data_IF_180715468941
#
_entry.id   IF_180715468941
#
_cell.length_a   1.000
_cell.length_b   1.000
_cell.length_c   1.000
_cell.angle_alpha   90.00
_cell.angle_beta   90.00
_cell.angle_gamma   90.00
#
_symmetry.space_group_name_H-M   'P 1'
#
loop_
_entity.id
_entity.type
_entity.pdbx_description
1 polymer ?
#
# COMPACT_ATOMS: atom_id res chain seq x y z
N UNK A 1 -37.12 -27.21 -51.83
CA UNK A 1 -36.62 -26.11 -50.99
C UNK A 1 -35.92 -26.59 -49.65
N UNK A 2 -35.25 -26.22 -49.04
CA UNK A 2 -34.49 -26.52 -47.86
C UNK A 2 -34.44 -25.57 -46.82
N UNK A 3 -35.41 -25.25 -45.95
CA UNK A 3 -35.48 -23.85 -45.09
C UNK A 3 -34.22 -23.91 -44.01
N UNK A 4 -32.41 -23.53 -43.95
CA UNK A 4 -31.95 -23.53 -43.11
C UNK A 4 -32.52 -22.32 -42.02
N UNK A 5 -32.72 -22.93 -40.82
CA UNK A 5 -33.16 -22.16 -39.62
C UNK A 5 -31.30 -21.66 -39.21
N UNK A 6 -31.38 -20.89 -38.85
CA UNK A 6 -30.09 -19.03 -38.13
C UNK A 6 -30.01 -20.21 -36.85
N UNK A 7 -28.53 -21.03 -36.63
CA UNK A 7 -28.09 -21.02 -35.03
C UNK A 7 -27.77 -19.92 -34.36
N UNK A 8 -28.69 -19.54 -33.50
CA UNK A 8 -28.35 -18.29 -32.55
C UNK A 8 -27.38 -19.12 -31.36
N UNK A 9 -26.48 -18.48 -31.54
CA UNK A 9 -25.29 -18.90 -30.78
C UNK A 9 -25.22 -17.81 -29.42
N UNK A 10 -25.87 -18.65 -28.40
CA UNK A 10 -25.79 -17.76 -27.23
C UNK A 10 -24.31 -17.72 -26.71
N UNK A 11 -23.70 -16.48 -26.53
CA UNK A 11 -22.58 -16.36 -26.00
C UNK A 11 -22.97 -16.11 -24.68
N UNK A 12 -21.86 -17.17 -23.82
CA UNK A 12 -22.63 -16.60 -22.16
C UNK A 12 -20.92 -16.10 -21.76
N UNK A 13 -21.72 -14.74 -21.80
CA UNK A 13 -20.23 -13.89 -20.90
C UNK A 13 -20.57 -14.06 -19.60
N UNK A 14 -19.30 -14.52 -18.65
CA UNK A 14 -19.22 -14.97 -17.27
C UNK A 14 -18.81 -13.48 -17.09
N UNK A 15 -19.76 -12.68 -16.61
CA UNK A 15 -19.55 -11.46 -15.36
C UNK A 15 -18.93 -11.94 -13.99
N UNK A 16 -17.05 -11.49 -14.30
CA UNK A 16 -16.36 -11.39 -13.31
C UNK A 16 -16.72 -9.86 -12.35
N UNK A 17 -17.95 -9.84 -11.78
CA UNK A 17 -17.76 -9.03 -11.00
C UNK A 17 -16.46 -8.41 -10.34
N UNK A 18 -15.80 -7.12 -10.48
CA UNK A 18 -14.60 -6.65 -10.17
C UNK A 18 -15.08 -6.14 -8.96
N UNK A 19 -14.70 -7.32 -7.83
CA UNK A 19 -14.76 -6.94 -6.06
C UNK A 19 -13.73 -6.23 -5.82
N UNK A 20 -13.90 -5.73 -4.46
CA UNK A 20 -12.46 -5.22 -4.03
C UNK A 20 -11.77 -6.68 -3.52
N UNK A 21 -10.53 -6.62 -3.70
CA UNK A 21 -10.35 -8.40 -2.82
C UNK A 21 -9.26 -7.53 -2.07
N UNK A 22 -9.13 -8.30 -0.58
CA UNK A 22 -8.15 -8.02 0.45
C UNK A 22 -7.34 -9.33 0.41
N UNK A 23 -5.90 -8.60 1.17
CA UNK A 23 -4.89 -9.47 1.48
C UNK A 23 -4.33 -9.03 2.83
N UNK A 24 -3.80 -10.02 3.67
CA UNK A 24 -3.21 -9.49 4.25
C UNK A 24 -1.72 -10.09 4.14
N UNK A 25 -0.80 -9.33 4.39
CA UNK A 25 0.85 -9.74 4.69
C UNK A 25 1.26 -9.76 5.58
N UNK A 26 1.97 -10.79 5.82
CA UNK A 26 3.52 -10.87 6.69
C UNK A 26 4.79 -10.18 6.62
N UNK A 27 5.40 -9.30 6.97
CA UNK A 27 6.36 -8.87 7.11
C UNK A 27 8.12 -10.06 5.77
N UNK A 28 8.10 -9.29 5.09
CA UNK A 28 9.61 -9.68 4.23
C UNK A 28 10.73 -9.58 5.39
N UNK A 29 11.24 -8.80 5.85
CA UNK A 29 12.35 -8.01 6.30
C UNK A 29 11.80 -7.24 7.00
N UNK A 30 12.47 -7.45 8.46
CA UNK A 30 12.60 -5.92 9.68
C UNK A 30 13.75 -6.21 10.62
N UNK A 31 13.60 -4.85 11.22
CA UNK A 31 15.14 -4.65 12.28
C UNK A 31 14.93 -3.34 13.33
N UNK A 32 15.31 -3.67 14.46
CA UNK A 32 15.85 -2.04 14.78
C UNK A 32 16.76 -1.99 14.61
N UNK A 33 16.87 -0.53 14.25
CA UNK A 33 18.20 0.47 14.53
C UNK A 33 18.15 1.00 16.34
N UNK A 34 19.83 0.60 17.10
CA UNK A 34 19.49 0.67 17.95
C UNK A 34 20.91 1.43 18.48
N UNK A 35 20.78 2.75 18.97
CA UNK A 35 21.78 4.12 19.27
C UNK A 35 22.82 3.66 20.17
N UNK A 36 22.35 2.89 21.30
CA UNK A 36 22.98 2.31 22.58
C UNK A 36 24.46 1.21 21.94
N UNK A 37 23.64 0.47 20.80
CA UNK A 37 25.01 -0.27 20.25
C UNK A 37 24.98 -0.09 18.70
N UNK A 38 25.68 0.77 18.30
CA UNK A 38 25.41 1.64 17.26
C UNK A 38 25.77 0.50 16.08
N UNK A 39 26.70 -0.66 15.78
CA UNK A 39 26.83 -0.90 15.35
C UNK A 39 26.60 -2.65 15.13
N UNK A 40 25.69 -2.56 16.04
CA UNK A 40 25.11 -3.97 16.45
C UNK A 40 23.50 -4.29 15.03
N UNK A 41 23.54 -5.37 14.45
CA UNK A 41 22.34 -5.76 14.13
C UNK A 41 21.14 -6.52 14.80
N UNK A 42 19.94 -6.50 14.90
CA UNK A 42 18.92 -7.40 14.89
C UNK A 42 17.87 -7.57 14.87
N UNK A 43 18.19 -8.03 13.23
CA UNK A 43 17.53 -8.31 11.95
C UNK A 43 16.95 -10.14 12.71
N UNK A 44 16.96 -10.62 13.41
CA UNK A 44 16.18 -11.84 13.65
C UNK A 44 15.82 -12.14 15.24
N UNK A 45 15.93 -10.85 15.73
CA UNK A 45 15.66 -10.73 17.44
C UNK A 45 13.89 -10.79 16.84
N UNK A 46 13.38 -11.67 17.92
CA UNK A 46 11.80 -11.44 18.10
C UNK A 46 11.05 -10.67 18.51
N UNK A 47 11.34 -9.48 19.10
CA UNK A 47 11.03 -7.94 19.00
C UNK A 47 11.75 -6.73 18.04
N UNK A 48 10.61 -5.81 17.68
CA UNK A 48 11.53 -5.09 17.03
C UNK A 48 11.20 -3.66 18.32
N UNK A 49 11.95 -2.89 18.15
CA UNK A 49 12.07 -1.44 19.23
C UNK A 49 12.35 -0.43 18.58
N UNK A 50 11.43 0.67 18.80
CA UNK A 50 11.41 2.35 18.61
C UNK A 50 10.59 2.39 19.91
N UNK A 51 11.14 3.94 19.78
CA UNK A 51 11.13 4.77 21.18
C UNK A 51 12.17 4.80 21.92
N UNK A 52 12.19 5.93 22.69
CA UNK A 52 13.80 6.32 23.52
C UNK A 52 13.74 5.36 25.00
N UNK A 53 14.65 4.80 25.60
CA UNK A 53 14.74 3.86 26.78
C UNK A 53 15.00 4.66 27.97
N UNK A 54 14.61 4.75 29.52
CA UNK A 54 14.92 5.47 30.57
C UNK A 54 16.83 5.63 30.39
N UNK A 55 17.18 5.32 29.87
CA UNK A 55 18.58 5.68 29.37
C UNK A 55 18.95 6.60 28.33
N UNK A 56 18.13 7.44 27.68
CA UNK A 56 18.43 8.12 26.67
C UNK A 56 18.29 7.71 25.72
N UNK A 57 18.79 6.61 25.04
CA UNK A 57 19.11 5.99 23.67
C UNK A 57 17.82 5.26 22.83
N UNK A 58 17.67 5.70 21.64
CA UNK A 58 16.85 5.61 20.93
C UNK A 58 16.94 4.72 20.14
N UNK A 59 15.64 4.31 19.68
CA UNK A 59 15.68 3.27 18.63
C UNK A 59 14.13 3.41 17.60
N UNK A 60 14.88 2.83 16.82
CA UNK A 60 13.58 2.73 15.29
C UNK A 60 13.75 1.95 14.92
N UNK A 61 12.37 1.36 14.48
CA UNK A 61 12.22 -0.14 13.58
C UNK A 61 12.26 -0.17 12.07
N UNK A 62 12.70 -0.62 11.18
CA UNK A 62 12.48 -1.08 9.81
C UNK A 62 11.65 -2.39 9.76
N UNK A 63 10.62 -2.08 8.53
CA UNK A 63 9.74 -3.38 8.19
C UNK A 63 9.24 -2.73 6.61
N UNK A 64 9.66 -4.20 6.57
CA UNK A 64 9.09 -4.21 4.72
C UNK A 64 8.21 -5.42 4.51
N UNK A 65 7.55 -5.15 3.06
CA UNK A 65 6.69 -6.55 3.36
C UNK A 65 6.65 -6.56 1.57
N UNK A 66 6.84 -7.66 0.68
CA UNK A 66 7.05 -7.94 -0.74
C UNK A 66 4.92 -8.13 -0.90
N UNK A 67 5.00 -6.89 -1.73
CA UNK A 67 3.79 -6.27 -2.05
C UNK A 67 3.51 -6.34 -3.71
N UNK A 68 4.63 -6.48 -4.58
CA UNK A 68 4.43 -6.96 -6.17
C UNK A 68 4.59 -8.51 -6.27
N UNK A 69 4.33 -9.57 -5.12
CA UNK A 69 4.63 -10.69 -5.39
C UNK A 69 3.21 -11.26 -5.03
N UNK A 70 2.25 -10.52 -4.53
CA UNK A 70 1.41 -11.21 -3.63
C UNK A 70 0.29 -10.54 -3.83
N UNK A 71 0.34 -9.19 -5.41
CA UNK A 71 -0.78 -8.26 -5.61
C UNK A 71 -1.00 -8.27 -6.91
N UNK A 72 -1.87 -8.84 -8.12
CA UNK A 72 -1.67 -8.56 -9.33
C UNK A 72 -1.31 -7.25 -9.90
N UNK A 73 -0.55 -7.19 -10.94
CA UNK A 73 0.32 -5.54 -11.21
C UNK A 73 -1.13 -4.89 -11.90
N UNK A 74 -1.20 -3.58 -11.42
CA UNK A 74 -1.97 -2.54 -12.27
C UNK A 74 -3.30 -2.63 -11.63
N UNK A 75 -3.44 -2.91 -10.48
CA UNK A 75 -4.80 -2.90 -9.44
C UNK A 75 -4.71 -1.17 -8.86
N UNK A 76 -5.71 -0.96 -8.20
CA UNK A 76 -6.11 0.61 -7.87
C UNK A 76 -6.07 -0.36 -6.57
N UNK A 77 -4.90 0.87 -5.28
CA UNK A 77 -4.95 0.30 -3.74
C UNK A 77 -6.09 1.39 -3.20
N UNK A 78 -6.70 0.59 -2.40
CA UNK A 78 -8.08 1.48 -2.54
C UNK A 78 -7.93 1.55 -0.22
N UNK A 79 -7.66 0.78 0.22
CA UNK A 79 -7.01 0.93 1.63
C UNK A 79 -5.43 0.41 1.63
N UNK A 80 -4.81 0.93 2.91
CA UNK A 80 -3.69 -0.29 3.12
C UNK A 80 -3.69 0.26 4.55
N UNK A 81 -3.28 -0.47 5.52
CA UNK A 81 -3.63 -0.51 7.10
C UNK A 81 -2.43 -1.45 7.87
N UNK A 82 -1.70 -0.79 8.59
CA UNK A 82 -0.67 -1.59 9.00
C UNK A 82 -1.32 -2.26 10.73
N UNK A 83 -1.24 -3.00 11.20
CA UNK A 83 -1.62 -3.56 13.16
C UNK A 83 0.19 -4.41 13.02
N UNK A 84 0.08 -3.40 14.01
CA UNK A 84 1.70 -3.76 15.14
C UNK A 84 1.04 -3.88 16.62
N UNK A 85 1.70 -5.01 17.21
CA UNK A 85 1.29 -5.55 18.54
C UNK A 85 2.44 -5.05 19.11
N UNK A 86 2.51 -4.37 20.36
CA UNK A 86 3.08 -4.36 21.64
C UNK A 86 3.23 -5.35 22.49
N UNK A 87 4.33 -5.85 22.50
CA UNK A 87 4.67 -7.48 23.63
C UNK A 87 5.58 -7.09 24.93
N UNK A 88 5.97 -5.88 24.65
CA UNK A 88 6.81 -5.65 26.03
C UNK A 88 6.80 -3.52 26.36
N UNK A 89 6.49 -3.32 27.12
CA UNK A 89 7.08 -1.87 27.61
C UNK A 89 7.93 -1.55 28.84
N UNK A 90 8.75 -0.47 29.03
CA UNK A 90 9.27 -0.15 29.80
C UNK A 90 8.70 -0.26 31.51
N UNK A 91 9.38 0.30 32.20
CA UNK A 91 8.75 0.23 33.83
C UNK A 91 8.27 1.98 33.30
N UNK A 92 7.18 2.29 33.60
CA UNK A 92 6.60 3.81 33.75
C UNK A 92 6.83 4.15 32.65
N UNK A 93 5.91 3.35 31.93
CA UNK A 93 5.99 4.06 30.18
C UNK A 93 5.32 5.16 29.95
N UNK A 94 5.88 6.25 29.40
CA UNK A 94 5.46 7.11 28.72
C UNK A 94 4.59 6.99 27.24
N UNK A 95 3.33 7.66 27.20
CA UNK A 95 2.44 7.59 25.83
C UNK A 95 3.42 8.20 24.69
N UNK A 96 3.40 7.81 23.68
CA UNK A 96 3.86 8.52 22.28
C UNK A 96 3.15 8.36 21.26
N UNK A 97 2.89 8.76 20.01
CA UNK A 97 2.40 8.65 19.10
C UNK A 97 3.47 8.36 17.79
N UNK A 98 3.35 6.89 17.69
CA UNK A 98 4.30 6.76 16.78
C UNK A 98 4.19 6.91 15.05
N UNK A 99 4.96 7.43 14.59
CA UNK A 99 4.59 7.42 12.84
C UNK A 99 5.69 6.71 12.20
N UNK A 100 4.85 6.24 10.76
CA UNK A 100 5.34 5.68 9.96
C UNK A 100 5.91 6.09 9.23
N UNK A 101 6.92 6.19 8.12
CA UNK A 101 7.61 6.85 7.19
C UNK A 101 8.48 6.10 6.01
N UNK A 102 7.69 6.49 5.01
CA UNK A 102 8.31 5.66 3.82
C UNK A 102 9.63 5.64 3.40
N UNK A 103 10.71 4.51 3.77
CA UNK A 103 12.08 4.38 3.70
C UNK A 103 12.21 4.90 2.14
N UNK A 104 13.28 5.57 1.75
CA UNK A 104 13.70 5.91 0.58
C UNK A 104 15.22 5.52 -0.14
N UNK A 105 15.34 4.31 0.90
CA UNK A 105 16.84 4.51 0.52
C UNK A 105 16.82 2.62 1.10
N UNK A 106 17.82 1.57 -0.11
CA UNK A 106 17.96 0.47 0.58
C UNK A 106 18.45 -0.10 1.78
N UNK A 107 18.52 -1.20 2.40
CA UNK A 107 19.08 -1.45 4.01
C UNK A 107 18.75 -3.24 3.33
N UNK A 108 19.42 -3.89 4.58
CA UNK A 108 19.53 -5.71 4.59
C UNK A 108 19.12 -5.63 6.11
N UNK A 109 17.76 -6.78 6.60
CA UNK A 109 17.65 -7.19 7.63
C UNK A 109 18.79 -7.54 8.66
N UNK A 110 19.56 -8.27 7.89
CA UNK A 110 20.98 -9.38 8.55
C UNK A 110 20.34 -10.24 9.02
N UNK A 111 21.12 -11.32 10.29
CA UNK A 111 20.82 -12.32 10.56
C UNK A 111 20.72 -12.59 12.25
N UNK A 112 21.24 -11.57 12.87
CA UNK A 112 22.01 -11.47 14.49
C UNK A 112 20.39 -11.54 15.45
N UNK A 113 20.60 -12.67 16.32
CA UNK A 113 19.51 -13.13 16.98
C UNK A 113 20.08 -13.74 18.45
N UNK A 114 20.75 -13.39 18.60
CA UNK A 114 21.35 -13.06 20.18
C UNK A 114 20.90 -11.65 21.54
N UNK A 115 20.49 -12.18 22.01
CA UNK A 115 19.68 -11.42 23.21
C UNK A 115 18.71 -10.25 22.59
N UNK A 116 18.61 -8.94 23.90
CA UNK A 116 17.93 -7.94 23.38
C UNK A 116 18.35 -6.83 22.34
N UNK A 117 19.62 -6.94 22.65
CA UNK A 117 20.67 -5.84 22.33
C UNK A 117 21.45 -6.38 20.74
N UNK A 118 21.04 -7.52 20.04
CA UNK A 118 22.10 -8.06 18.76
C UNK A 118 23.34 -8.46 18.98
N UNK A 119 23.91 -8.48 17.85
CA UNK A 119 25.52 -8.73 18.58
C UNK A 119 25.68 -7.78 16.79
N UNK A 120 27.32 -7.39 16.90
CA UNK A 120 28.01 -7.22 16.11
C UNK A 120 28.01 -7.56 14.36
N UNK A 121 27.26 -6.34 13.28
CA UNK A 121 27.28 -6.42 12.38
C UNK A 121 27.99 -7.29 11.56
N UNK A 122 27.51 -8.26 10.50
CA UNK A 122 28.60 -8.97 9.46
C UNK A 122 28.62 -7.31 8.33
N UNK A 123 29.23 -7.89 7.65
CA UNK A 123 29.15 -7.15 6.25
C UNK A 123 27.91 -7.26 5.79
N UNK A 124 27.42 -6.17 5.19
CA UNK A 124 26.26 -5.84 4.53
C UNK A 124 25.02 -5.64 5.64
N UNK A 125 25.17 -5.35 6.51
CA UNK A 125 24.07 -5.97 7.43
C UNK A 125 23.61 -4.85 7.80
N UNK A 126 22.11 -4.17 7.87
CA UNK A 126 21.87 -2.94 8.84
C UNK A 126 21.91 -2.42 10.33
N UNK A 127 22.11 -1.57 10.46
CA UNK A 127 23.03 -1.22 12.62
C UNK A 127 22.22 0.11 11.85
N UNK A 128 22.57 1.52 13.53
CA UNK A 128 22.16 2.66 13.81
C UNK A 128 22.98 3.18 12.59
N UNK A 129 24.19 3.08 12.07
CA UNK A 129 24.99 3.86 11.67
C UNK A 129 25.13 3.68 10.19
N UNK A 130 24.92 2.19 9.57
CA UNK A 130 25.15 1.74 8.43
C UNK A 130 23.90 0.99 8.07
N UNK A 131 23.37 1.70 6.15
CA UNK A 131 22.16 1.12 5.54
C UNK A 131 22.74 -0.47 5.74
N UNK A 132 24.23 -0.93 5.11
CA UNK A 132 25.29 -1.78 5.03
C UNK A 132 26.50 -1.88 6.09
N UNK A 133 26.46 -2.45 6.56
CA UNK A 133 27.79 -2.52 7.28
C UNK A 133 28.68 -2.79 7.03
N UNK A 134 30.50 -2.59 7.10
CA UNK A 134 30.92 -0.92 7.49
C UNK A 134 30.42 0.10 6.56
N UNK A 135 30.12 -0.37 5.38
CA UNK A 135 30.58 0.39 3.65
C UNK A 135 29.76 1.17 3.36
N UNK A 136 28.58 1.63 4.12
CA UNK A 136 27.46 2.13 3.60
C UNK A 136 26.36 2.97 4.59
N UNK A 137 26.80 3.92 4.95
CA UNK A 137 26.10 4.71 5.96
C UNK A 137 24.66 5.29 5.65
N UNK A 138 24.02 5.52 6.80
CA UNK A 138 22.93 6.08 6.51
C UNK A 138 22.95 7.79 6.40
N UNK A 139 22.41 8.92 5.76
CA UNK A 139 22.70 10.24 5.49
C UNK A 139 23.23 10.51 7.01
N UNK A 140 22.48 10.35 8.13
CA UNK A 140 22.99 10.60 9.60
C UNK A 140 22.37 9.05 10.02
N UNK A 141 23.48 8.77 11.09
CA UNK A 141 22.74 8.10 11.82
C UNK A 141 21.41 7.77 12.92
N UNK A 142 21.16 6.47 12.55
CA UNK A 142 19.51 6.30 12.86
C UNK A 142 18.98 6.67 11.62
N UNK A 143 19.27 7.18 10.77
CA UNK A 143 18.64 7.96 9.29
C UNK A 143 17.87 9.17 9.45
N UNK A 144 17.98 10.15 8.57
CA UNK A 144 17.36 11.64 8.82
C UNK A 144 15.99 12.06 7.42
N UNK A 145 15.48 12.65 7.75
CA UNK A 145 14.21 12.71 7.31
C UNK A 145 14.62 13.10 5.30
N UNK A 146 14.00 13.37 4.79
CA UNK A 146 13.69 13.67 3.62
C UNK A 146 15.43 13.34 2.41
N UNK A 147 15.79 12.11 3.29
CA UNK A 147 17.05 11.68 2.41
C UNK A 147 17.17 10.34 2.90
N UNK A 148 17.11 10.02 3.84
CA UNK A 148 16.54 8.48 4.01
C UNK A 148 15.31 8.13 4.16
N UNK A 149 14.32 8.92 4.77
CA UNK A 149 13.14 8.38 5.02
C UNK A 149 12.23 9.92 4.42
N UNK A 150 11.12 9.61 4.15
CA UNK A 150 10.41 10.76 3.59
C UNK A 150 10.08 11.39 5.01
N UNK A 151 10.01 12.89 5.00
CA UNK A 151 9.20 13.62 5.85
C UNK A 151 7.66 13.80 5.88
N UNK A 152 7.04 12.61 5.30
CA UNK A 152 5.73 12.88 5.16
C UNK A 152 5.73 11.49 5.51
N UNK A 153 4.27 12.14 7.00
CA UNK A 153 4.15 10.91 7.73
C UNK A 153 2.97 9.96 6.44
N UNK A 154 3.42 8.58 6.53
CA UNK A 154 2.36 7.39 5.67
C UNK A 154 1.14 7.18 6.72
N UNK A 155 1.40 6.77 8.10
CA UNK A 155 0.50 6.63 8.86
C UNK A 155 1.11 7.32 10.12
N UNK A 156 -0.05 7.11 11.36
CA UNK A 156 0.36 7.07 12.78
C UNK A 156 -0.86 6.94 13.73
N UNK A 157 -0.07 6.03 15.00
CA UNK A 157 -1.00 5.76 15.98
C UNK A 157 -0.48 5.89 17.23
N UNK A 158 -1.61 6.37 18.30
CA UNK A 158 -1.05 6.92 19.50
C UNK A 158 -0.87 5.52 20.43
N UNK A 159 0.30 5.21 21.28
CA UNK A 159 0.76 3.97 21.96
C UNK A 159 1.02 4.22 22.97
N UNK A 160 0.78 3.03 23.66
CA UNK A 160 0.60 3.22 25.46
C UNK A 160 1.08 2.06 26.21
N UNK A 161 0.22 0.88 26.22
CA UNK A 161 0.33 -0.27 26.70
C UNK A 161 0.77 -0.98 26.05
N UNK A 162 0.97 -2.92 26.84
CA UNK A 162 0.78 -3.75 25.89
C UNK A 162 -0.62 -3.82 25.08
N UNK A 163 -0.68 -4.18 23.78
CA UNK A 163 -1.75 -4.27 23.02
C UNK A 163 -1.71 -4.21 21.75
N UNK A 164 -2.70 -4.21 20.81
CA UNK A 164 -2.33 -4.66 18.91
C UNK A 164 -2.82 -2.91 19.15
N UNK A 165 -2.20 -2.59 18.00
CA UNK A 165 -2.35 -1.10 17.63
C UNK A 165 -2.55 -0.73 15.78
N UNK A 166 -3.09 -0.38 15.65
CA UNK A 166 -3.84 -0.14 14.13
C UNK A 166 -3.00 1.35 13.55
N UNK A 167 -2.45 1.31 12.35
CA UNK A 167 -1.89 2.15 11.87
C UNK A 167 -2.71 2.87 10.43
N UNK A 168 -3.91 3.09 10.56
CA UNK A 168 -5.11 2.74 10.06
C UNK A 168 -4.45 3.78 8.25
N UNK A 169 -5.87 3.30 7.64
CA UNK A 169 -5.28 4.24 6.57
C UNK A 169 -5.51 5.32 6.36
N UNK A 170 -4.23 6.11 5.21
CA UNK A 170 -4.21 7.16 4.87
C UNK A 170 -4.18 7.48 3.39
N UNK A 171 -4.14 8.67 2.40
CA UNK A 171 -3.80 8.68 1.14
C UNK A 171 -2.25 8.62 1.18
N UNK A 172 -1.45 8.76 2.11
CA UNK A 172 -0.17 8.73 1.98
C UNK A 172 0.26 7.44 1.89
N UNK A 173 -0.01 6.69 3.06
CA UNK A 173 -0.18 5.20 2.98
C UNK A 173 -0.61 4.45 2.31
N UNK A 174 -1.87 4.58 1.17
CA UNK A 174 -2.47 4.08 0.38
C UNK A 174 -0.97 4.10 -0.78
N UNK A 175 -0.70 5.86 -1.33
CA UNK A 175 0.42 5.91 -1.74
C UNK A 175 1.66 5.23 -2.17
N UNK A 176 2.12 4.91 -0.81
CA UNK A 176 3.43 4.36 -0.48
C UNK A 176 3.58 2.44 -0.67
N UNK A 177 1.95 2.53 -1.07
CA UNK A 177 1.60 0.80 -0.93
C UNK A 177 1.36 0.86 -2.65
N UNK A 178 0.96 1.72 -3.39
CA UNK A 178 0.50 1.99 -5.11
C UNK A 178 1.88 2.21 -5.28
N UNK A 179 2.73 2.99 -5.27
CA UNK A 179 4.09 3.15 -5.52
C UNK A 179 4.94 1.89 -5.40
N UNK A 180 5.03 1.15 -4.57
CA UNK A 180 5.92 -0.17 -4.29
C UNK A 180 5.09 -1.33 -5.57
N UNK A 181 4.17 -1.32 -5.67
CA UNK A 181 3.51 -2.31 -6.44
C UNK A 181 3.65 -1.78 -7.82
N UNK A 182 3.70 -0.31 -8.07
CA UNK A 182 4.66 -0.39 -9.43
C UNK A 182 6.28 -0.08 -9.64
N UNK A 183 6.48 0.15 -8.57
CA UNK A 183 8.09 0.36 -8.68
C UNK A 183 8.83 -0.77 -7.54
N UNK A 184 8.73 -1.93 -7.48
CA UNK A 184 9.34 -3.22 -6.85
C UNK A 184 10.39 -2.75 -6.08
N UNK A 185 11.33 -2.57 -6.78
CA UNK A 185 12.99 -2.24 -6.79
C UNK A 185 12.86 -1.04 -5.85
N UNK A 186 11.43 -0.48 -5.68
CA UNK A 186 11.70 1.13 -4.66
C UNK A 186 11.14 0.74 -3.33
N UNK A 187 10.78 -0.37 -3.22
CA UNK A 187 10.17 -1.09 -1.87
C UNK A 187 11.36 -1.70 -0.64
N UNK A 188 11.60 -0.38 -0.28
CA UNK A 188 12.19 -0.37 1.05
C UNK A 188 11.48 -0.47 2.59
N UNK A 189 9.96 -0.40 1.95
CA UNK A 189 9.18 -0.46 3.34
C UNK A 189 9.24 0.87 4.32
N UNK A 190 8.82 0.64 5.90
CA UNK A 190 8.90 1.61 6.50
C UNK A 190 9.49 1.50 7.76
N UNK A 191 9.81 2.69 8.02
CA UNK A 191 10.25 3.06 9.53
C UNK A 191 9.69 3.52 10.39
N UNK A 192 9.57 2.65 11.61
CA UNK A 192 8.40 3.21 12.73
C UNK A 192 9.39 4.25 13.83
N UNK A 193 8.92 5.34 14.00
CA UNK A 193 9.44 6.39 14.79
C UNK A 193 8.44 7.05 15.71
N UNK A 194 9.32 7.21 16.78
CA UNK A 194 8.72 7.84 18.14
C UNK A 194 8.57 9.62 17.94
N UNK A 195 7.47 10.19 18.26
CA UNK A 195 7.01 11.96 17.75
C UNK A 195 7.67 12.19 19.27
N UNK A 196 8.14 11.70 20.19
CA UNK A 196 8.60 11.93 21.36
C UNK A 196 9.84 11.36 21.52
N UNK A 197 10.92 11.03 20.87
CA UNK A 197 12.28 10.87 21.01
C UNK A 197 13.10 11.49 21.68
N UNK A 198 12.53 12.45 22.39
CA UNK A 198 13.29 13.14 23.37
C UNK A 198 12.14 12.88 24.64
N UNK A 199 11.53 12.30 24.90
CA UNK A 199 11.36 12.07 26.08
C UNK A 199 11.40 10.21 26.56
N UNK A 200 11.89 10.15 27.54
CA UNK A 200 12.36 9.35 28.06
C UNK A 200 11.00 8.20 28.16
N UNK A 201 11.17 6.93 28.64
CA UNK A 201 10.46 5.60 28.65
C UNK A 201 9.50 5.22 27.71
N UNK A 202 9.60 6.00 26.28
CA UNK A 202 8.56 6.39 25.15
C UNK A 202 9.10 4.76 24.33
N UNK A 203 10.29 3.98 24.66
CA UNK A 203 10.59 2.83 23.95
C UNK A 203 9.42 1.63 24.40
N UNK A 204 8.88 0.88 23.07
CA UNK A 204 8.07 -0.11 22.84
C UNK A 204 8.94 -1.24 22.25
N UNK A 205 8.30 -2.57 22.42
CA UNK A 205 9.03 -3.74 21.59
C UNK A 205 7.80 -4.13 21.10
N UNK A 206 7.74 -4.00 19.92
CA UNK A 206 6.70 -4.74 18.93
C UNK A 206 7.17 -6.40 18.74
N UNK A 207 5.76 -6.91 18.53
CA UNK A 207 6.57 -8.62 17.64
C UNK A 207 7.36 -8.37 16.25
N UNK A 208 8.04 -8.86 15.89
CA UNK A 208 8.98 -8.73 14.99
C UNK A 208 8.39 -10.25 13.57
N UNK A 209 8.67 -10.03 12.58
CA UNK A 209 8.59 -11.45 11.94
C UNK A 209 8.61 -12.66 12.40
N UNK A 210 10.04 -12.49 13.47
CA UNK A 210 10.12 -14.11 14.42
C UNK A 210 9.41 -14.00 15.41
N UNK A 211 8.57 -13.62 15.87
CA UNK A 211 7.60 -13.66 16.59
C UNK A 211 6.04 -14.19 15.83
N UNK A 212 5.58 -14.97 15.00
CA UNK A 212 4.74 -15.00 13.96
C UNK A 212 3.14 -14.59 14.90
N UNK A 213 2.92 -14.58 16.16
CA UNK A 213 1.58 -14.62 16.42
C UNK A 213 1.70 -13.33 16.88
N UNK A 214 3.02 -12.85 17.12
CA UNK A 214 2.58 -10.95 17.67
C UNK A 214 3.22 -10.03 16.23
N UNK A 215 3.87 -10.98 14.74
CA UNK A 215 4.20 -9.94 13.87
C UNK A 215 2.95 -8.95 13.23
N UNK A 216 3.97 -8.42 12.33
CA UNK A 216 3.14 -7.02 12.09
C UNK A 216 2.54 -7.39 10.77
N UNK A 217 1.09 -7.05 10.78
CA UNK A 217 0.42 -7.77 9.45
C UNK A 217 -0.37 -5.92 8.77
N UNK A 218 -0.09 -6.50 7.35
CA UNK A 218 -0.54 -5.28 6.81
C UNK A 218 -1.47 -5.89 5.80
N UNK A 219 -2.85 -5.41 5.54
CA UNK A 219 -4.23 -5.21 5.12
C UNK A 219 -4.00 -4.42 4.17
N UNK A 220 -4.30 -5.15 2.72
CA UNK A 220 -4.65 -4.03 1.94
C UNK A 220 -5.94 -4.66 1.07
N UNK A 221 -6.35 -3.52 0.77
CA UNK A 221 -7.32 -3.79 0.21
C UNK A 221 -7.47 -3.38 -1.60
N UNK A 222 -7.90 -3.74 -2.81
CA UNK A 222 -7.66 -3.53 -3.98
C UNK A 222 -8.58 -3.74 -4.85
N UNK A 223 -8.77 -3.25 -5.75
CA UNK A 223 -9.79 -3.31 -7.11
C UNK A 223 -8.66 -3.40 -8.51
N UNK A 224 -9.06 -4.24 -9.59
CA UNK A 224 -8.65 -4.25 -10.87
C UNK A 224 -8.94 -3.07 -11.53
N UNK A 225 -8.30 -2.18 -12.39
CA UNK A 225 -7.89 -0.50 -12.72
C UNK A 225 -9.42 -1.24 -13.63
N UNK A 226 -10.12 0.28 -13.29
CA UNK A 226 -11.59 0.46 -14.24
C UNK A 226 -11.17 0.68 -15.75
N UNK A 227 -11.77 -0.24 -16.82
CA UNK A 227 -11.23 -0.48 -18.44
C UNK A 227 -12.44 -0.52 -18.92
N UNK A 228 -12.83 0.35 -20.10
CA UNK A 228 -13.19 0.24 -21.37
C UNK A 228 -13.08 -1.09 -21.72
N UNK A 229 -13.59 -1.41 -22.63
CA UNK A 229 -13.86 -2.79 -22.91
C UNK A 229 -14.42 -3.40 -23.92
N UNK A 230 -14.49 -4.35 -24.81
CA UNK A 230 -14.74 -4.40 -26.21
C UNK A 230 -15.20 -3.15 -26.81
N UNK A 231 -14.25 -2.29 -27.30
CA UNK A 231 -14.09 -1.44 -28.06
C UNK A 231 -14.07 -1.98 -29.66
N UNK A 232 -15.20 -1.51 -30.45
CA UNK A 232 -15.01 -2.25 -31.70
C UNK A 232 -15.99 -0.92 -32.93
N UNK A 233 -15.87 -0.85 -34.34
CA UNK A 233 -16.97 -0.40 -35.16
C UNK A 233 -18.19 -0.99 -35.55
N UNK A 234 -19.14 -0.83 -35.79
CA UNK A 234 -20.49 -1.62 -36.04
C UNK A 234 -21.45 -0.89 -36.93
N UNK A 235 -21.02 -0.58 -38.25
CA UNK A 235 -21.18 0.76 -38.96
C UNK A 235 -20.46 1.90 -38.87
N UNK A 236 -21.01 2.90 -38.62
CA UNK A 236 -21.13 4.16 -38.41
C UNK A 236 -20.93 4.91 -36.79
N UNK A 237 -21.44 2.86 -35.84
CA UNK A 237 -21.31 3.50 -34.76
C UNK A 237 -19.92 2.59 -33.82
N UNK A 238 -19.12 3.35 -32.89
CA UNK A 238 -18.58 2.84 -32.03
C UNK A 238 -19.46 2.53 -30.85
N UNK A 239 -18.84 0.95 -30.50
CA UNK A 239 -19.44 0.30 -29.38
C UNK A 239 -18.29 -0.01 -28.53
N UNK A 240 -18.73 -0.14 -27.42
CA UNK A 240 -17.72 -0.36 -26.14
C UNK A 240 -18.89 -0.45 -24.92
N UNK A 241 -18.22 -1.67 -24.00
CA UNK A 241 -18.35 -2.09 -22.51
C UNK A 241 -17.46 -1.74 -21.46
N UNK A 242 -18.29 -1.89 -19.74
CA UNK A 242 -17.00 -1.65 -19.24
C UNK A 242 -18.07 -2.40 -18.01
N UNK A 243 -17.55 -2.76 -16.62
CA UNK A 243 -17.69 -2.85 -16.11
C UNK A 243 -18.68 -2.03 -14.85
N UNK A 244 -19.94 -2.36 -14.32
CA UNK A 244 -20.35 -1.48 -13.43
C UNK A 244 -20.32 -1.56 -12.23
N UNK A 245 -20.51 -1.20 -10.87
CA UNK A 245 -20.87 -1.51 -9.36
C UNK A 245 -21.53 -1.05 -8.90
N UNK A 246 -22.46 -1.42 -7.59
CA UNK A 246 -23.50 -0.72 -7.16
C UNK A 246 -22.93 0.43 -6.67
N UNK A 247 -24.09 1.19 -6.30
CA UNK A 247 -23.83 2.28 -5.73
C UNK A 247 -22.71 3.80 -6.13
N UNK A 248 -22.22 3.25 -7.64
CA UNK A 248 -21.70 4.12 -8.27
C UNK A 248 -22.83 4.84 -9.19
N UNK A 249 -22.59 6.38 -9.56
CA UNK A 249 -23.14 7.05 -10.52
C UNK A 249 -21.95 6.82 -11.98
N UNK A 250 -22.18 6.56 -13.40
CA UNK A 250 -21.23 6.78 -13.88
C UNK A 250 -21.53 8.15 -15.78
N UNK A 251 -20.38 8.45 -15.56
CA UNK A 251 -20.83 9.71 -16.43
C UNK A 251 -20.17 9.25 -18.00
N UNK A 252 -20.57 9.10 -19.20
CA UNK A 252 -19.96 8.79 -20.25
C UNK A 252 -20.02 9.97 -21.16
N UNK A 253 -19.26 10.53 -21.49
CA UNK A 253 -18.91 11.64 -22.20
C UNK A 253 -17.80 11.61 -23.36
N UNK A 254 -18.18 11.94 -24.41
CA UNK A 254 -17.39 12.23 -25.85
C UNK A 254 -17.30 13.54 -26.37
N UNK A 255 -15.91 13.76 -27.14
CA UNK A 255 -15.52 14.65 -27.83
C UNK A 255 -14.80 14.16 -28.82
N UNK A 256 -14.41 15.37 -30.03
CA UNK A 256 -13.79 15.25 -31.19
C UNK A 256 -12.55 15.38 -31.32
N UNK A 257 -12.16 16.12 -30.62
CA UNK A 257 -10.58 16.52 -30.36
C UNK A 257 -9.43 16.33 -29.18
N UNK A 258 -8.35 15.72 -28.94
CA UNK A 258 -7.76 16.11 -27.53
C UNK A 258 -7.52 17.40 -27.42
N UNK A 259 -7.55 18.05 -28.16
CA UNK A 259 -6.49 19.30 -28.08
C UNK A 259 -7.65 20.38 -27.77
N UNK A 260 -8.75 20.25 -28.12
CA UNK A 260 -10.19 21.67 -28.51
C UNK A 260 -11.20 20.47 -27.76
N UNK A 261 -11.89 21.28 -27.51
CA UNK A 261 -13.38 21.52 -27.57
C UNK A 261 -13.64 20.80 -25.66
N UNK A 262 -14.94 20.54 -25.73
CA UNK A 262 -15.36 20.47 -24.72
C UNK A 262 -15.93 18.62 -24.47
N UNK A 263 -15.45 18.18 -23.44
CA UNK A 263 -16.45 16.98 -23.51
C UNK A 263 -18.32 17.24 -23.25
N UNK A 264 -18.86 16.71 -24.03
CA UNK A 264 -20.03 16.44 -24.42
C UNK A 264 -20.53 14.90 -23.27
N UNK A 265 -21.72 14.87 -22.86
CA UNK A 265 -22.31 13.90 -21.98
C UNK A 265 -23.09 13.30 -23.15
N UNK A 266 -22.96 11.67 -22.87
CA UNK A 266 -23.62 10.55 -24.14
C UNK A 266 -24.61 10.00 -23.12
N UNK A 267 -24.36 10.09 -22.22
CA UNK A 267 -25.09 9.07 -21.20
C UNK A 267 -24.60 9.47 -19.81
N UNK A 268 -25.66 9.41 -18.32
CA UNK A 268 -25.53 9.36 -17.16
C UNK A 268 -26.48 8.46 -16.58
N UNK A 269 -25.91 7.44 -15.35
CA UNK A 269 -26.55 6.86 -15.30
C UNK A 269 -26.11 5.78 -13.31
N UNK A 270 -27.14 5.57 -12.37
CA UNK A 270 -26.64 4.86 -11.62
C UNK A 270 -26.89 3.52 -11.42
N UNK A 271 -25.72 2.66 -10.83
CA UNK A 271 -26.29 2.07 -10.83
C UNK A 271 -27.08 1.00 -9.41
N UNK A 272 -27.62 0.92 -8.87
CA UNK A 272 -28.05 0.76 -7.26
C UNK A 272 -27.87 -0.93 -6.77
N UNK A 273 -28.22 -1.85 -7.17
CA UNK A 273 -28.47 -2.92 -7.33
C UNK A 273 -27.40 -4.34 -7.75
N UNK A 274 -26.86 -4.19 -8.76
CA UNK A 274 -26.13 -5.74 -9.43
C UNK A 274 -25.19 -5.18 -10.27
N UNK A 275 -23.93 -5.75 -10.18
CA UNK A 275 -23.02 -5.55 -11.01
C UNK A 275 -23.34 -5.89 -12.11
N UNK A 276 -22.75 -5.68 -13.44
CA UNK A 276 -22.77 -5.86 -15.01
C UNK A 276 -22.01 -4.92 -16.21
N UNK A 277 -22.02 -5.56 -17.63
CA UNK A 277 -21.75 -5.04 -18.14
C UNK A 277 -22.42 -3.92 -18.54
N UNK A 278 -22.49 -2.42 -18.62
CA UNK A 278 -22.63 -1.39 -19.23
C UNK A 278 -22.54 -1.61 -20.43
N UNK A 279 -22.99 -1.80 -21.75
CA UNK A 279 -22.67 -1.34 -23.43
C UNK A 279 -23.26 -0.02 -23.51
N UNK A 280 -22.29 0.81 -24.49
CA UNK A 280 -22.38 2.32 -25.01
C UNK A 280 -22.68 1.94 -26.33
N UNK A 281 -23.35 2.60 -27.21
CA UNK A 281 -23.49 3.36 -28.45
C UNK A 281 -22.81 4.49 -28.50
N UNK A 282 -22.64 4.87 -29.47
CA UNK A 282 -22.49 6.20 -30.46
C UNK A 282 -22.08 6.79 -31.66
N UNK A 283 -23.06 7.35 -32.53
CA UNK A 283 -22.84 7.12 -33.81
C UNK A 283 -21.48 8.53 -34.00
N UNK A 284 -20.05 7.56 -34.70
CA UNK A 284 -19.36 8.44 -35.27
C UNK A 284 -18.99 9.25 -35.78
N UNK A 285 -20.21 9.80 -37.34
CA UNK A 285 -20.58 10.09 -38.41
C UNK A 285 -18.97 10.28 -38.98
N UNK A 286 -18.33 9.53 -39.06
CA UNK A 286 -17.30 9.27 -39.93
C UNK A 286 -16.10 10.55 -39.17
N UNK A 287 -16.10 10.99 -38.18
CA UNK A 287 -14.90 12.09 -37.53
C UNK A 287 -14.13 10.74 -36.26
N UNK A 288 -12.88 11.52 -35.77
CA UNK A 288 -12.26 11.22 -34.98
C UNK A 288 -13.18 11.55 -33.50
N UNK A 289 -13.07 10.61 -32.78
CA UNK A 289 -14.01 10.51 -31.42
C UNK A 289 -13.28 9.68 -30.13
N UNK A 290 -13.50 10.29 -29.22
CA UNK A 290 -12.60 10.06 -28.05
C UNK A 290 -13.54 9.90 -26.88
N UNK A 291 -14.12 9.08 -26.12
CA UNK A 291 -14.54 8.29 -24.96
C UNK A 291 -13.39 8.60 -23.50
N UNK A 292 -14.72 9.30 -22.53
CA UNK A 292 -13.82 8.45 -20.99
C UNK A 292 -15.52 8.40 -20.38
N UNK A 293 -15.08 7.87 -19.36
CA UNK A 293 -15.78 7.42 -18.35
C UNK A 293 -15.60 7.63 -16.84
N UNK A 294 -16.62 8.65 -16.15
CA UNK A 294 -16.44 8.86 -14.82
C UNK A 294 -17.11 8.11 -14.20
N UNK A 295 -16.64 7.81 -13.23
CA UNK A 295 -17.13 6.61 -11.89
C UNK A 295 -16.96 7.63 -10.60
N UNK A 296 -18.24 8.05 -10.01
CA UNK A 296 -18.57 8.68 -8.98
C UNK A 296 -19.46 7.53 -7.73
N UNK A 297 -18.67 7.70 -6.84
CA UNK A 297 -19.93 7.29 -5.68
C UNK A 297 -21.59 7.77 -5.73
N UNK A 298 -22.71 7.01 -5.61
CA UNK A 298 -23.90 7.41 -5.57
C UNK A 298 -24.40 8.06 -4.03
N UNK A 299 -24.82 9.41 -4.40
CA UNK A 299 -25.56 9.78 -2.88
C UNK A 299 -27.29 9.11 -3.32
N UNK A 300 -27.13 7.98 -3.26
CA UNK A 300 -28.06 6.69 -3.39
C UNK A 300 -28.54 6.98 -1.86
N UNK A 301 -29.49 7.42 -1.57
CA UNK A 301 -29.89 7.01 0.01
C UNK A 301 -31.65 5.97 0.23
#
# INVERSE_FOLDING_TARGET
MKTLLPAVYATFCVVLAAFAESITLAPSADTTLFENFPDNNLGRIITLAAGTTEHEFQSRALIKFNVAGQIPPNVIVSSARLRLKVVKIPLGPEPSTFFLHRVLTDWSEGDKSLGTLGELAAAGQTTWNNRFHPSTGWSEAGGVSDADYSGTVSSSAPVFDIGTYLFDTSPQMVADVQHWLANPAQNFGWILISGSEEVLSTARRFGSREDAPNAAALEIEYAPPFRIENVALAGDDVRFSFAVEPLFTYTVESRNSLASGNWNTLTNFTETVTPHQAMISDSANGSSRFYRVLKAPCNCQ
#
